data_IF_633502980730
#
_entry.id   IF_633502980730
#
_cell.length_a   1.000
_cell.length_b   1.000
_cell.length_c   1.000
_cell.angle_alpha   90.00
_cell.angle_beta   90.00
_cell.angle_gamma   90.00
#
_symmetry.space_group_name_H-M   'P 1'
#
loop_
_entity.id
_entity.type
_entity.pdbx_description
1 polymer ?
#
# COMPACT_ATOMS: atom_id res chain seq x y z
N UNK A 1 37.74 -8.31 41.41
CA UNK A 1 36.56 -8.55 40.94
C UNK A 1 36.11 -7.25 40.10
N UNK A 2 36.14 -5.84 40.63
CA UNK A 2 36.17 -4.83 40.11
C UNK A 2 36.76 -4.67 38.57
N UNK A 3 38.03 -4.94 38.40
CA UNK A 3 38.81 -4.80 37.17
C UNK A 3 38.58 -5.76 35.68
N UNK A 4 37.78 -6.97 36.45
CA UNK A 4 37.28 -7.48 35.44
C UNK A 4 36.08 -7.31 34.75
N UNK A 5 35.17 -6.17 35.73
CA UNK A 5 34.27 -5.55 35.24
C UNK A 5 34.02 -4.87 34.59
N UNK A 6 35.65 -3.89 34.99
CA UNK A 6 36.02 -2.68 33.49
C UNK A 6 36.47 -2.71 32.35
N UNK A 7 36.95 -3.97 32.19
CA UNK A 7 37.64 -4.45 31.02
C UNK A 7 36.76 -4.72 30.29
N UNK A 8 35.65 -5.72 30.32
CA UNK A 8 34.70 -6.37 29.90
C UNK A 8 33.35 -5.09 29.62
N UNK A 9 33.31 -4.10 30.19
CA UNK A 9 33.02 -3.05 29.34
C UNK A 9 33.51 -1.89 28.64
N UNK A 10 34.78 -1.81 28.67
CA UNK A 10 36.27 -1.60 27.66
C UNK A 10 36.00 -2.15 26.44
N UNK A 11 35.39 -3.27 25.97
CA UNK A 11 35.66 -4.36 25.47
C UNK A 11 34.13 -4.57 24.57
N UNK A 12 33.17 -4.48 25.34
CA UNK A 12 31.87 -4.26 24.72
C UNK A 12 31.36 -3.13 24.03
N UNK A 13 31.56 -1.95 25.05
CA UNK A 13 31.60 -0.33 24.03
C UNK A 13 31.50 -0.59 23.16
N UNK A 14 32.61 -0.53 22.04
CA UNK A 14 33.17 0.02 20.27
C UNK A 14 32.16 -1.43 19.69
N UNK A 15 31.73 -2.48 20.22
CA UNK A 15 31.23 -3.97 19.21
C UNK A 15 29.54 -3.24 19.51
N UNK A 16 28.86 -2.89 20.34
CA UNK A 16 27.59 -2.48 20.98
C UNK A 16 27.32 -1.08 19.84
N UNK A 17 27.95 -0.19 19.36
CA UNK A 17 27.77 0.86 18.71
C UNK A 17 27.29 0.34 17.02
N UNK A 18 28.30 -0.29 16.20
CA UNK A 18 28.24 -1.05 15.23
C UNK A 18 27.03 -1.30 15.37
N UNK A 19 26.75 -2.21 15.79
CA UNK A 19 25.40 -3.74 16.27
C UNK A 19 24.09 -2.32 16.29
N UNK A 20 23.89 -1.54 16.97
CA UNK A 20 23.22 -0.87 17.24
C UNK A 20 22.58 0.05 15.80
N UNK A 21 23.79 0.52 14.99
CA UNK A 21 23.34 0.92 14.09
C UNK A 21 23.19 0.31 13.02
N UNK A 22 23.40 -1.24 12.68
CA UNK A 22 23.38 -2.13 12.06
C UNK A 22 21.78 -2.27 12.36
N UNK A 23 21.25 -2.50 13.50
CA UNK A 23 19.80 -2.46 13.70
C UNK A 23 18.90 -1.42 13.60
N UNK A 24 19.04 -0.26 13.61
CA UNK A 24 18.17 0.99 13.42
C UNK A 24 18.15 1.10 11.67
N UNK A 25 19.29 0.50 11.12
CA UNK A 25 19.28 0.76 9.15
C UNK A 25 18.41 -0.54 9.23
N UNK A 26 18.68 -1.76 9.43
CA UNK A 26 17.63 -2.48 9.18
C UNK A 26 16.67 -2.27 9.69
N UNK A 27 15.69 -1.48 10.67
CA UNK A 27 14.57 -1.26 11.31
C UNK A 27 13.76 -0.23 10.42
N UNK A 28 14.61 0.63 9.79
CA UNK A 28 14.56 1.48 9.08
C UNK A 28 14.19 0.94 7.24
N UNK A 29 15.20 0.42 7.04
CA UNK A 29 14.41 -0.49 5.61
C UNK A 29 13.54 -1.18 5.66
N UNK A 30 13.23 -1.99 7.16
CA UNK A 30 11.94 -2.63 6.91
C UNK A 30 10.68 -1.41 6.73
N UNK A 31 10.47 -0.93 7.94
CA UNK A 31 9.65 0.69 7.49
C UNK A 31 9.95 1.10 6.21
N UNK A 32 10.90 1.45 5.49
CA UNK A 32 10.61 1.87 4.06
C UNK A 32 9.82 0.94 3.10
N UNK A 33 10.68 -0.43 3.53
CA UNK A 33 9.68 -1.79 2.48
C UNK A 33 8.36 -1.73 2.60
N UNK A 34 7.50 -1.56 4.08
CA UNK A 34 6.31 -1.52 3.97
C UNK A 34 5.57 -0.59 3.60
N UNK A 35 6.26 0.55 3.67
CA UNK A 35 5.12 1.58 3.37
C UNK A 35 5.88 1.75 1.52
N UNK A 36 6.48 0.76 0.90
CA UNK A 36 7.01 1.16 -0.25
C UNK A 36 5.42 -0.07 -1.05
N UNK A 37 5.63 -1.47 -0.37
CA UNK A 37 4.57 -2.33 -0.88
C UNK A 37 3.58 -1.44 -0.16
N UNK A 38 2.77 -0.89 0.15
CA UNK A 38 1.34 -0.68 0.50
C UNK A 38 1.50 0.64 -0.05
N UNK A 39 2.19 1.93 -0.99
CA UNK A 39 1.79 2.28 -2.06
C UNK A 39 1.68 1.42 -3.73
N UNK A 40 2.66 0.59 -3.79
CA UNK A 40 2.49 -0.08 -4.46
C UNK A 40 0.88 -0.97 -5.02
N UNK A 41 0.49 -1.49 -3.83
CA UNK A 41 -1.05 -1.49 -3.65
C UNK A 41 -1.88 -1.04 -4.09
N UNK A 42 -1.74 0.05 -3.44
CA UNK A 42 -2.53 1.04 -3.59
C UNK A 42 -2.82 1.94 -4.76
N UNK A 43 -1.37 2.07 -5.77
CA UNK A 43 -1.38 2.45 -6.84
C UNK A 43 -2.06 1.47 -7.63
N UNK A 44 -1.69 -0.28 -7.32
CA UNK A 44 -2.56 -1.10 -8.31
C UNK A 44 -4.82 -1.04 -8.23
N UNK A 45 -4.40 -0.76 -6.98
CA UNK A 45 -5.83 -0.14 -6.65
C UNK A 45 -6.22 0.37 -7.36
N UNK A 46 -5.77 1.50 -7.22
CA UNK A 46 -6.18 3.02 -7.76
C UNK A 46 -6.68 2.63 -9.73
N UNK A 47 -4.95 1.86 -10.24
CA UNK A 47 -5.28 1.40 -11.56
C UNK A 47 -6.17 0.84 -11.96
N UNK A 48 -6.88 -0.45 -11.20
CA UNK A 48 -7.96 -1.19 -11.21
C UNK A 48 -9.01 -0.55 -11.47
N UNK A 49 -9.14 0.36 -10.24
CA UNK A 49 -10.31 1.38 -10.13
C UNK A 49 -10.58 2.37 -11.35
N UNK A 50 -9.36 2.36 -12.09
CA UNK A 50 -9.25 3.57 -13.02
C UNK A 50 -9.83 2.59 -14.55
N UNK A 51 -9.38 1.34 -14.35
CA UNK A 51 -10.33 0.23 -15.66
C UNK A 51 -11.68 0.11 -15.49
N UNK A 52 -11.98 0.77 -14.38
CA UNK A 52 -13.37 0.39 -14.64
C UNK A 52 -14.07 1.68 -15.50
N UNK A 53 -15.15 1.51 -16.37
CA UNK A 53 -15.10 2.63 -17.55
C UNK A 53 -16.43 2.86 -16.92
N UNK A 54 -17.37 2.60 -16.04
CA UNK A 54 -18.18 2.93 -15.25
C UNK A 54 -18.65 4.62 -15.32
N UNK A 55 -17.20 5.17 -14.66
CA UNK A 55 -16.88 6.95 -14.38
C UNK A 55 -17.22 7.66 -15.48
N UNK A 56 -16.57 7.14 -16.71
CA UNK A 56 -17.18 7.71 -18.12
C UNK A 56 -18.71 7.22 -18.67
N UNK A 57 -19.55 6.49 -18.51
CA UNK A 57 -20.47 5.88 -19.33
C UNK A 57 -21.53 6.95 -19.14
N UNK A 58 -22.53 6.97 -20.59
CA UNK A 58 -24.14 7.94 -19.91
C UNK A 58 -24.92 7.47 -19.04
N UNK A 59 -25.16 6.09 -18.98
CA UNK A 59 -25.83 5.67 -18.00
C UNK A 59 -25.33 6.05 -16.14
N UNK A 60 -24.79 6.42 -16.38
CA UNK A 60 -23.79 6.76 -14.87
C UNK A 60 -24.35 7.96 -14.46
N UNK A 61 -25.65 7.71 -13.48
CA UNK A 61 -25.72 8.74 -12.41
C UNK A 61 -24.82 9.09 -11.40
N UNK A 62 -24.13 8.68 -10.98
CA UNK A 62 -23.41 9.24 -9.68
C UNK A 62 -24.36 9.03 -8.99
N UNK A 63 -25.75 8.70 -8.33
CA UNK A 63 -25.97 8.97 -7.41
C UNK A 63 -25.97 7.43 -6.29
N UNK A 64 -25.97 7.77 -5.27
CA UNK A 64 -25.52 6.29 -4.13
C UNK A 64 -26.97 5.17 -3.95
N UNK A 65 -28.07 5.43 -4.62
CA UNK A 65 -29.35 4.79 -4.12
C UNK A 65 -29.24 4.26 -6.07
N UNK A 66 -29.01 4.72 -7.24
CA UNK A 66 -28.68 4.73 -8.33
C UNK A 66 -27.37 4.83 -9.03
N UNK A 67 -26.58 3.92 -9.53
CA UNK A 67 -25.51 4.09 -9.90
C UNK A 67 -25.64 3.94 -11.21
N UNK A 68 -25.88 3.07 -11.55
CA UNK A 68 -26.12 2.89 -13.37
C UNK A 68 -27.63 2.96 -13.36
N UNK A 69 -28.12 3.14 -14.99
CA UNK A 69 -29.42 2.77 -14.74
C UNK A 69 -30.01 1.79 -15.13
N UNK A 70 -29.29 0.93 -15.71
CA UNK A 70 -29.11 -0.70 -16.54
C UNK A 70 -28.60 -1.89 -15.82
N UNK A 71 -27.56 -1.50 -14.54
CA UNK A 71 -27.38 -2.57 -13.95
C UNK A 71 -26.57 -1.96 -12.50
N UNK A 72 -27.45 -1.78 -11.82
CA UNK A 72 -27.05 -1.06 -10.29
C UNK A 72 -26.54 -2.11 -9.15
N UNK A 73 -26.78 -3.47 -9.68
CA UNK A 73 -26.37 -4.09 -8.73
C UNK A 73 -24.61 -4.62 -8.90
N UNK A 74 -23.72 -4.22 -9.88
CA UNK A 74 -22.80 -4.26 -10.42
C UNK A 74 -22.13 -3.18 -10.55
N UNK A 75 -22.55 -2.19 -10.51
CA UNK A 75 -21.93 -0.93 -11.27
C UNK A 75 -20.57 -0.23 -10.35
N UNK A 76 -19.81 0.47 -11.01
CA UNK A 76 -18.87 0.58 -10.02
C UNK A 76 -17.80 -0.30 -9.52
N UNK A 77 -17.25 -1.56 -9.69
CA UNK A 77 -17.49 -2.42 -9.26
C UNK A 77 -16.16 -2.93 -10.33
N UNK A 78 -15.28 -4.17 -9.85
CA UNK A 78 -14.58 -4.82 -11.03
C UNK A 78 -14.89 -5.56 -11.64
N UNK A 79 -16.33 -6.13 -11.32
CA UNK A 79 -17.00 -7.00 -12.20
C UNK A 79 -17.48 -5.66 -13.68
N UNK A 80 -17.31 -4.62 -13.89
CA UNK A 80 -17.94 -3.66 -14.63
C UNK A 80 -16.65 -3.10 -15.13
N UNK A 81 -15.18 -4.02 -15.17
CA UNK A 81 -14.15 -4.01 -16.07
C UNK A 81 -14.78 -4.31 -17.53
N UNK A 82 -15.42 -4.88 -17.74
CA UNK A 82 -15.90 -5.29 -19.01
C UNK A 82 -17.52 -5.79 -19.19
N UNK A 83 -18.26 -4.40 -18.58
CA UNK A 83 -19.18 -4.19 -18.55
C UNK A 83 -19.80 -4.22 -20.48
N UNK A 84 -20.85 -4.90 -21.17
CA UNK A 84 -21.23 -5.11 -22.32
C UNK A 84 -21.50 -3.75 -22.95
N UNK A 85 -22.85 -2.68 -22.09
CA UNK A 85 -23.15 -1.85 -22.52
C UNK A 85 -22.77 -0.88 -22.10
N UNK A 86 -21.24 -0.42 -22.35
CA UNK A 86 -20.58 0.39 -22.41
C UNK A 86 -20.44 1.01 -23.80
N UNK A 87 -21.07 1.72 -23.92
CA UNK A 87 -20.93 2.85 -24.67
C UNK A 87 -20.07 3.83 -24.84
N UNK A 88 -18.97 4.10 -25.41
CA UNK A 88 -18.03 5.51 -25.68
C UNK A 88 -19.02 6.54 -26.13
N UNK A 89 -19.27 7.16 -25.80
CA UNK A 89 -19.63 8.78 -26.25
C UNK A 89 -18.98 9.76 -26.04
#
# INVERSE_FOLDING_TARGET
MVVWLVSFFQAVGPVLVPICFCFAWLLLAILAWDLWQLTQEGLAIARRLHQIPCARCRFFSGDYRLKCSLHPDWAATEAAIQCPDYHFE
#
